data_IF_243174604076
#
_entry.id   IF_243174604076
#
_cell.length_a   1.000
_cell.length_b   1.000
_cell.length_c   1.000
_cell.angle_alpha   90.00
_cell.angle_beta   90.00
_cell.angle_gamma   90.00
#
_symmetry.space_group_name_H-M   'P 1'
#
loop_
_entity.id
_entity.type
_entity.pdbx_description
1 polymer ?
#
# COMPACT_ATOMS: atom_id res chain seq x y z
N UNK A 1 -5.80 -22.42 -11.36
CA UNK A 1 -4.25 -22.28 -11.10
C UNK A 1 -3.86 -21.14 -11.01
N UNK A 2 -3.74 -20.26 -9.81
CA UNK A 2 -2.59 -19.22 -9.98
C UNK A 2 -1.47 -19.28 -9.58
N UNK A 3 -0.86 -20.27 -8.66
CA UNK A 3 0.15 -21.08 -8.41
C UNK A 3 0.48 -22.12 -8.16
N UNK A 4 1.40 -22.85 -7.29
CA UNK A 4 1.23 -24.04 -6.83
C UNK A 4 0.72 -24.13 -5.45
N UNK A 5 -0.50 -24.77 -4.96
CA UNK A 5 -1.42 -24.62 -4.14
C UNK A 5 -2.41 -23.46 -4.13
N UNK A 6 -2.19 -22.83 -4.79
CA UNK A 6 -2.95 -21.37 -4.84
C UNK A 6 -4.00 -21.65 -5.86
N UNK A 7 -5.30 -21.71 -5.94
CA UNK A 7 -6.19 -21.85 -6.97
C UNK A 7 -7.72 -21.12 -6.57
N UNK A 8 -8.07 -20.61 -7.61
CA UNK A 8 -8.94 -19.32 -7.62
C UNK A 8 -10.41 -20.37 -8.09
N UNK A 9 -11.30 -20.12 -7.27
CA UNK A 9 -12.80 -20.99 -7.69
C UNK A 9 -13.64 -19.84 -8.75
N UNK A 10 -13.70 -19.79 -9.87
CA UNK A 10 -14.29 -19.46 -10.93
C UNK A 10 -15.85 -19.69 -10.73
N UNK A 11 -16.75 -18.26 -10.20
CA UNK A 11 -18.05 -18.91 -10.47
C UNK A 11 -18.24 -19.15 -11.66
N UNK A 12 -19.58 -20.37 -11.62
CA UNK A 12 -20.27 -20.60 -12.96
C UNK A 12 -20.56 -20.05 -13.78
N UNK A 13 -20.80 -18.65 -13.82
CA UNK A 13 -21.34 -17.87 -14.37
C UNK A 13 -20.56 -16.65 -14.99
N UNK A 14 -19.17 -16.93 -14.83
CA UNK A 14 -17.80 -16.00 -14.85
C UNK A 14 -16.95 -16.52 -15.88
N UNK A 15 -16.57 -15.94 -17.30
CA UNK A 15 -15.47 -16.24 -18.10
C UNK A 15 -14.68 -16.76 -17.34
N UNK A 16 -13.65 -17.85 -18.28
CA UNK A 16 -12.29 -18.47 -17.79
C UNK A 16 -11.11 -17.34 -17.62
N UNK A 17 -11.58 -15.82 -18.02
CA UNK A 17 -10.76 -14.59 -17.84
C UNK A 17 -10.85 -13.82 -16.51
N UNK A 18 -11.53 -14.22 -15.13
CA UNK A 18 -12.01 -13.66 -14.21
C UNK A 18 -10.42 -14.07 -13.56
N UNK A 19 -10.14 -12.76 -13.00
CA UNK A 19 -9.08 -12.60 -12.57
C UNK A 19 -9.83 -11.84 -10.71
N UNK A 20 -9.02 -12.93 -9.65
CA UNK A 20 -9.70 -12.08 -8.14
C UNK A 20 -9.16 -11.14 -8.04
N UNK A 21 -9.92 -10.14 -6.62
CA UNK A 21 -8.73 -9.12 -6.54
C UNK A 21 -7.56 -9.21 -6.04
N UNK A 22 -6.72 -8.90 -6.44
CA UNK A 22 -5.28 -9.05 -6.31
C UNK A 22 -4.51 -8.50 -4.91
N UNK A 23 -5.63 -7.95 -4.40
CA UNK A 23 -4.96 -7.57 -3.02
C UNK A 23 -5.59 -8.93 -2.10
N UNK A 24 -6.49 -9.75 -2.22
CA UNK A 24 -6.96 -11.15 -1.77
C UNK A 24 -5.76 -12.15 -2.15
N UNK A 25 -5.44 -12.32 -3.41
CA UNK A 25 -4.33 -13.12 -3.97
C UNK A 25 -2.92 -13.13 -3.06
N UNK A 26 -2.29 -11.32 -2.82
CA UNK A 26 -1.13 -11.14 -2.15
C UNK A 26 -1.78 -11.39 -0.34
N UNK A 27 -3.11 -11.67 0.24
CA UNK A 27 -3.54 -12.30 1.28
C UNK A 27 -3.00 -13.74 1.42
N UNK A 28 -3.20 -14.52 0.42
CA UNK A 28 -3.13 -15.39 0.64
C UNK A 28 -1.89 -16.07 -0.22
N UNK A 29 -0.85 -15.34 -0.49
CA UNK A 29 0.53 -15.82 -1.28
C UNK A 29 1.40 -15.41 0.50
N UNK A 30 1.11 -14.57 0.96
CA UNK A 30 1.61 -14.04 2.20
C UNK A 30 0.92 -15.46 3.93
N UNK A 31 0.21 -16.10 3.63
CA UNK A 31 -0.82 -17.16 4.75
C UNK A 31 0.20 -16.78 5.71
N UNK A 32 0.28 -17.46 6.89
CA UNK A 32 0.61 -17.28 8.17
C UNK A 32 2.34 -16.26 8.47
N UNK A 33 2.36 -15.24 7.83
CA UNK A 33 3.60 -14.53 7.98
C UNK A 33 2.55 -13.01 8.53
N UNK A 34 3.88 -12.06 9.34
CA UNK A 34 2.81 -10.90 9.72
C UNK A 34 3.19 -9.93 8.00
N UNK A 35 2.48 -9.70 7.65
CA UNK A 35 2.29 -8.18 6.39
C UNK A 35 1.16 -7.47 6.56
N UNK A 36 1.48 -6.51 5.69
CA UNK A 36 0.20 -5.50 5.21
C UNK A 36 0.65 -5.09 3.55
N UNK A 37 -0.17 -4.75 2.98
CA UNK A 37 -0.40 -4.05 2.12
C UNK A 37 0.08 -2.75 2.09
N UNK A 38 1.02 -2.38 1.18
CA UNK A 38 1.73 -0.94 1.78
C UNK A 38 1.96 0.13 0.55
N UNK A 39 2.34 0.68 0.50
CA UNK A 39 3.02 2.13 -1.02
C UNK A 39 1.46 2.36 -1.68
N UNK A 40 1.77 2.17 -2.96
CA UNK A 40 0.32 2.77 -4.09
C UNK A 40 -0.10 1.50 -3.88
N UNK A 41 -0.33 0.03 -3.65
CA UNK A 41 -1.40 -0.98 -3.37
C UNK A 41 -2.25 -0.74 -2.37
N UNK A 42 -1.99 0.39 -1.19
CA UNK A 42 -2.56 0.84 0.11
C UNK A 42 -3.03 2.33 -0.49
N UNK A 43 -2.46 3.02 -1.17
CA UNK A 43 -3.06 4.45 -1.87
C UNK A 43 -4.16 3.88 -2.85
N UNK A 44 -4.32 2.40 -3.42
CA UNK A 44 -5.67 2.16 -4.36
C UNK A 44 -6.53 1.64 -3.24
N UNK A 45 -6.62 1.27 -1.81
CA UNK A 45 -7.18 0.69 -1.13
C UNK A 45 -8.02 1.98 -0.43
N UNK A 46 -7.32 3.06 -0.10
CA UNK A 46 -7.91 3.78 0.29
C UNK A 46 -8.21 5.16 -0.56
N UNK A 47 -8.68 5.05 -1.86
CA UNK A 47 -9.11 5.32 -2.92
C UNK A 47 -8.59 6.71 -3.98
N UNK A 48 -7.04 7.08 -3.54
CA UNK A 48 -6.36 7.84 -3.39
C UNK A 48 -5.70 7.76 -4.74
N UNK A 49 -5.38 7.02 -5.58
CA UNK A 49 -4.47 6.40 -7.26
C UNK A 49 -5.41 7.59 -7.96
N UNK A 50 -5.09 7.42 -8.88
CA UNK A 50 -5.75 8.00 -10.09
C UNK A 50 -5.30 7.04 -11.41
N UNK A 51 -4.94 6.15 -11.52
CA UNK A 51 -4.44 5.10 -12.27
C UNK A 51 -4.01 3.83 -11.31
N UNK A 52 -4.91 2.47 -11.84
CA UNK A 52 -5.27 1.55 -11.39
C UNK A 52 -2.73 0.55 -11.47
N UNK A 53 -2.60 -0.09 -10.65
CA UNK A 53 -1.05 -0.33 -10.79
C UNK A 53 -1.27 -2.28 -11.20
N UNK A 54 -0.28 -1.86 -12.01
CA UNK A 54 -0.45 -4.17 -11.85
C UNK A 54 0.85 -4.82 -11.20
N UNK A 55 1.38 -4.00 -10.14
CA UNK A 55 2.64 -4.12 -9.04
C UNK A 55 1.34 -3.97 -7.87
N UNK A 56 1.40 -4.99 -6.66
CA UNK A 56 1.32 -5.28 -5.40
C UNK A 56 2.05 -5.33 -4.71
N UNK A 57 2.01 -4.34 -3.75
CA UNK A 57 3.17 -4.53 -2.82
C UNK A 57 2.78 -4.99 -1.28
N UNK A 58 3.53 -6.05 -0.93
CA UNK A 58 3.72 -6.43 0.33
C UNK A 58 4.37 -5.84 1.32
N UNK A 59 4.64 -5.99 2.47
CA UNK A 59 5.23 -5.68 3.92
C UNK A 59 5.14 -5.92 4.16
N UNK A 60 6.16 -6.92 5.29
CA UNK A 60 6.53 -7.44 5.50
C UNK A 60 8.03 -7.94 6.71
N UNK A 61 8.20 -8.47 7.48
CA UNK A 61 9.39 -8.05 8.54
C UNK A 61 10.26 -9.72 7.79
N UNK A 62 9.60 -10.63 7.01
CA UNK A 62 10.59 -11.76 6.80
C UNK A 62 10.94 -11.25 5.46
N UNK A 63 12.15 -11.92 4.93
CA UNK A 63 12.86 -11.71 3.26
C UNK A 63 11.66 -12.95 2.95
N UNK A 64 10.79 -12.23 1.69
CA UNK A 64 11.08 -13.23 0.76
C UNK A 64 11.86 -13.22 -0.40
N UNK A 65 11.88 -14.66 -1.12
CA UNK A 65 12.61 -15.03 -1.71
C UNK A 65 11.88 -16.22 -2.95
N UNK A 66 12.00 -15.44 -4.33
CA UNK A 66 12.11 -14.19 -4.71
C UNK A 66 11.26 -13.01 -4.09
N UNK A 67 12.07 -11.85 -4.28
CA UNK A 67 11.51 -10.65 -4.36
C UNK A 67 10.33 -10.09 -4.57
N UNK A 68 10.30 -10.49 -6.40
CA UNK A 68 9.11 -10.13 -7.05
C UNK A 68 8.47 -11.73 -7.80
N UNK A 69 7.53 -11.65 -7.66
CA UNK A 69 6.64 -12.93 -8.44
C UNK A 69 5.60 -12.37 -9.22
N UNK A 70 5.33 -12.46 -10.73
CA UNK A 70 4.77 -12.45 -11.49
C UNK A 70 3.24 -13.85 -11.09
N UNK A 71 2.33 -13.24 -11.06
CA UNK A 71 1.09 -14.06 -11.49
C UNK A 71 -0.14 -13.61 -12.23
N UNK A 72 -0.21 -14.10 -13.29
CA UNK A 72 -1.05 -13.98 -14.37
C UNK A 72 0.11 -11.90 -15.20
N UNK A 73 -1.15 -11.20 -15.37
CA UNK A 73 0.13 -9.63 -15.51
C UNK A 73 -0.13 -9.10 -13.89
N UNK A 74 -0.18 -9.38 -12.75
CA UNK A 74 0.29 -8.43 -11.50
C UNK A 74 1.11 -8.86 -11.35
N UNK A 75 2.34 -8.20 -11.09
CA UNK A 75 3.54 -8.46 -9.80
C UNK A 75 3.67 -7.80 -8.88
N UNK A 76 3.67 -9.30 -7.88
CA UNK A 76 3.82 -8.79 -6.75
C UNK A 76 5.31 -8.60 -5.75
N UNK A 77 5.30 -7.14 -5.56
CA UNK A 77 6.97 -6.86 -4.62
C UNK A 77 6.60 -7.26 -3.22
N UNK A 78 7.89 -7.95 -2.95
CA UNK A 78 7.47 -7.88 -1.18
C UNK A 78 9.06 -7.11 -0.55
N UNK A 79 8.40 -6.44 0.38
CA UNK A 79 9.40 -5.70 0.70
C UNK A 79 9.45 -5.77 2.63
N UNK A 80 10.83 -5.79 2.47
CA UNK A 80 10.98 -6.37 4.12
C UNK A 80 11.53 -4.74 4.80
N UNK A 81 10.70 -4.68 6.45
CA UNK A 81 10.69 -4.01 7.05
C UNK A 81 11.09 -4.35 8.27
N UNK A 82 11.94 -3.71 9.37
CA UNK A 82 12.35 -3.71 10.72
C UNK A 82 11.24 -4.08 11.55
N UNK A 83 11.43 -4.16 12.69
CA UNK A 83 10.28 -4.13 13.66
C UNK A 83 9.52 -2.56 14.33
N UNK A 84 10.72 -1.68 13.73
CA UNK A 84 10.48 -0.36 14.22
C UNK A 84 10.13 0.49 13.04
N UNK A 85 10.07 0.09 11.92
CA UNK A 85 8.97 0.51 11.10
C UNK A 85 7.73 -0.41 11.08
N UNK A 86 7.15 -1.37 11.11
CA UNK A 86 6.44 -2.35 10.82
C UNK A 86 5.68 -2.49 12.04
N UNK A 87 4.43 -1.54 11.10
CA UNK A 87 3.59 -0.62 12.64
C UNK A 87 2.47 -0.01 12.09
N UNK A 88 1.37 0.40 12.21
CA UNK A 88 0.05 1.80 11.49
C UNK A 88 -0.50 0.60 10.49
N UNK A 89 -1.18 -0.52 10.61
CA UNK A 89 -1.90 -1.71 10.03
C UNK A 89 -2.80 -2.40 10.19
N UNK A 90 -4.23 -1.98 9.80
CA UNK A 90 -5.24 -2.74 10.28
C UNK A 90 -5.95 -3.47 8.90
N UNK A 91 -7.66 -4.13 9.31
CA UNK A 91 -7.91 -5.07 8.57
C UNK A 91 -9.20 -4.08 7.82
N UNK A 92 -8.80 -3.70 6.65
CA UNK A 92 -9.64 -2.84 5.63
C UNK A 92 -10.42 -3.78 4.80
N UNK A 93 -11.29 -3.28 4.60
CA UNK A 93 -12.26 -3.44 3.70
C UNK A 93 -11.50 -3.04 2.04
N UNK A 94 -11.61 -4.33 1.28
CA UNK A 94 -11.35 -4.06 -0.20
C UNK A 94 -12.51 -4.64 -0.91
N UNK A 95 -13.82 -5.04 -0.66
CA UNK A 95 -14.84 -5.64 -1.21
C UNK A 95 -16.03 -5.40 -0.60
N UNK A 96 -17.14 -6.00 -0.25
CA UNK A 96 -18.53 -6.10 0.51
C UNK A 96 -17.98 -7.54 1.25
N UNK A 97 -16.77 -8.82 0.98
CA UNK A 97 -17.25 -9.47 2.13
C UNK A 97 -15.54 -9.80 2.46
N UNK A 98 -14.71 -9.02 1.85
CA UNK A 98 -13.47 -9.50 1.59
C UNK A 98 -12.45 -8.46 2.81
N UNK A 99 -11.56 -8.53 3.55
CA UNK A 99 -10.88 -7.36 4.35
C UNK A 99 -9.27 -8.52 4.24
N UNK A 100 -8.65 -7.62 3.99
CA UNK A 100 -6.84 -8.00 4.18
C UNK A 100 -6.01 -6.79 5.02
N UNK A 101 -5.24 -7.23 5.48
CA UNK A 101 -4.55 -6.02 6.31
C UNK A 101 -3.85 -4.93 5.54
N UNK A 102 -4.03 -3.78 6.00
CA UNK A 102 -3.39 -2.84 4.85
C UNK A 102 -3.09 -2.02 5.97
N UNK A 103 -1.86 -1.14 5.75
CA UNK A 103 -1.24 0.03 6.17
C UNK A 103 -2.73 1.04 6.59
N UNK A 104 -2.60 1.85 7.51
CA UNK A 104 -3.67 2.79 7.41
C UNK A 104 -3.10 4.29 6.87
N UNK A 105 -3.91 5.16 6.82
CA UNK A 105 -3.66 6.29 5.64
C UNK A 105 -2.87 7.22 6.50
N UNK A 106 -2.25 7.54 7.68
CA UNK A 106 -1.28 7.91 8.10
C UNK A 106 0.25 7.71 7.43
N UNK A 107 0.05 5.63 7.99
CA UNK A 107 1.35 5.03 7.68
C UNK A 107 1.50 4.61 6.12
N UNK A 108 0.35 4.58 5.34
CA UNK A 108 0.21 4.49 4.02
C UNK A 108 1.56 5.87 3.30
N UNK A 109 0.73 6.97 4.21
CA UNK A 109 1.14 8.49 3.24
C UNK A 109 3.18 8.22 3.64
N UNK A 110 3.22 7.65 5.03
CA UNK A 110 4.79 7.96 5.84
C UNK A 110 5.50 6.83 4.84
N UNK A 111 5.23 5.42 4.44
CA UNK A 111 5.99 4.99 3.52
C UNK A 111 5.99 5.08 2.53
N UNK A 112 5.22 6.03 1.95
CA UNK A 112 5.26 6.51 0.24
C UNK A 112 6.67 7.39 0.36
N UNK A 113 6.55 8.66 1.33
CA UNK A 113 6.99 9.23 1.45
C UNK A 113 8.81 9.02 2.02
N UNK A 114 8.97 7.52 2.50
CA UNK A 114 9.69 7.03 2.64
C UNK A 114 10.89 6.35 1.64
N UNK A 115 10.27 5.46 0.90
CA UNK A 115 10.41 4.93 -0.31
C UNK A 115 9.51 5.23 -1.49
N UNK A 116 9.58 6.41 -2.13
CA UNK A 116 8.77 6.88 -3.59
C UNK A 116 8.90 6.37 -4.19
N UNK A 117 9.79 5.30 -4.43
CA UNK A 117 10.10 4.54 -5.89
C UNK A 117 8.91 3.08 -5.84
N UNK A 118 8.22 2.90 -4.62
CA UNK A 118 6.82 2.23 -4.55
C UNK A 118 6.04 2.78 -4.19
N UNK A 119 5.67 4.39 -5.01
CA UNK A 119 4.62 5.18 -4.63
C UNK A 119 4.47 5.56 -6.29
N UNK A 120 5.23 5.38 -7.67
CA UNK A 120 4.78 5.64 -8.63
C UNK A 120 5.74 7.50 -8.25
N UNK A 121 6.68 7.91 -7.75
CA UNK A 121 7.28 8.81 -7.47
C UNK A 121 6.53 9.54 -6.38
N UNK A 122 7.09 10.95 -5.76
CA UNK A 122 6.78 11.90 -5.35
C UNK A 122 5.61 12.61 -5.70
N UNK A 123 5.19 12.74 -6.86
CA UNK A 123 4.00 13.82 -6.94
C UNK A 123 2.90 12.84 -6.96
N UNK A 124 3.02 11.70 -7.24
CA UNK A 124 1.44 10.43 -6.75
C UNK A 124 1.66 10.55 -5.00
N UNK A 125 2.09 10.85 -4.52
CA UNK A 125 2.47 11.18 -3.35
C UNK A 125 1.23 12.23 -2.34
N UNK A 126 1.74 13.49 -3.19
CA UNK A 126 1.16 14.86 -3.09
C UNK A 126 -0.05 14.80 -3.20
N UNK A 127 -0.74 14.50 -4.72
CA UNK A 127 -1.64 14.00 -4.63
C UNK A 127 -2.78 13.27 -3.81
N UNK A 128 -1.91 12.27 -3.28
CA UNK A 128 -2.64 11.35 -2.25
C UNK A 128 -2.71 12.31 -1.15
N UNK A 129 -2.05 12.68 -0.24
CA UNK A 129 -2.14 13.86 0.67
C UNK A 129 -2.88 14.57 0.75
N UNK A 130 -2.91 15.48 -0.77
CA UNK A 130 -3.97 16.46 -0.72
C UNK A 130 -5.61 16.14 -0.70
N UNK A 131 -5.56 14.56 -1.85
CA UNK A 131 -6.83 14.41 -1.62
C UNK A 131 -7.29 13.78 0.24
N UNK A 132 -6.37 13.41 0.59
CA UNK A 132 -6.59 12.73 2.02
C UNK A 132 -6.80 14.18 2.80
N UNK A 133 -6.30 15.27 2.70
CA UNK A 133 -6.18 16.41 3.68
C UNK A 133 -7.26 16.49 4.82
N UNK A 134 -8.24 16.59 4.74
CA UNK A 134 -9.38 16.07 5.50
C UNK A 134 -10.06 15.00 6.00
N UNK A 135 -9.15 13.91 5.99
CA UNK A 135 -9.24 12.96 6.56
C UNK A 135 -8.12 12.45 7.60
N UNK A 136 -7.08 13.00 7.16
CA UNK A 136 -6.10 12.96 8.25
C UNK A 136 -5.50 13.37 9.56
N UNK A 137 -5.43 12.49 10.28
CA UNK A 137 -5.39 12.94 11.88
C UNK A 137 -4.10 13.04 11.67
N UNK A 138 -3.64 14.84 12.86
CA UNK A 138 -2.68 15.46 12.48
C UNK A 138 -1.81 14.57 14.03
N UNK A 139 -2.80 14.77 14.84
CA UNK A 139 -2.00 13.50 15.73
C UNK A 139 -1.50 12.68 16.13
N UNK A 140 -2.11 11.47 15.13
CA UNK A 140 -1.46 10.22 15.13
C UNK A 140 -0.56 10.38 13.77
N UNK A 141 -0.12 11.55 12.88
CA UNK A 141 0.57 11.42 11.96
C UNK A 141 1.58 12.17 12.82
N UNK A 142 1.68 13.01 14.14
CA UNK A 142 3.04 13.31 14.61
C UNK A 142 3.31 11.80 14.98
N UNK A 143 2.57 11.49 15.89
CA UNK A 143 2.65 10.41 16.91
C UNK A 143 3.58 9.08 15.73
N UNK A 144 3.08 9.11 14.47
CA UNK A 144 3.94 7.89 13.47
C UNK A 144 5.23 8.71 13.46
N UNK A 145 5.56 9.37 12.68
CA UNK A 145 6.81 10.45 12.40
C UNK A 145 7.56 10.52 13.57
N UNK A 146 7.14 10.47 14.85
CA UNK A 146 8.55 10.04 15.86
C UNK A 146 8.70 8.68 15.89
N UNK A 147 7.46 8.01 16.02
CA UNK A 147 7.89 6.26 16.00
C UNK A 147 8.97 6.08 15.30
N UNK A 148 8.23 6.17 13.50
CA UNK A 148 9.14 5.50 12.19
C UNK A 148 10.69 6.38 12.25
N UNK A 149 10.56 7.48 12.90
CA UNK A 149 12.07 8.54 13.14
C UNK A 149 13.41 8.10 12.38
N UNK A 150 12.69 8.89 10.86
CA UNK A 150 12.94 9.10 9.46
C UNK A 150 12.96 10.37 8.98
N UNK A 151 14.37 10.87 9.51
CA UNK A 151 14.55 12.50 9.03
C UNK A 151 14.09 12.84 7.24
N UNK A 152 14.43 11.96 6.42
CA UNK A 152 13.81 11.97 4.88
C UNK A 152 12.53 12.22 4.99
N UNK A 153 11.92 11.06 5.82
CA UNK A 153 10.15 11.61 5.71
C UNK A 153 10.11 12.94 6.41
N UNK A 154 10.42 13.33 7.72
CA UNK A 154 10.01 14.57 8.12
C UNK A 154 10.40 15.56 7.36
N UNK A 155 11.85 15.55 6.53
CA UNK A 155 11.91 17.18 5.68
C UNK A 155 11.18 16.70 3.62
N UNK A 156 10.69 15.43 3.21
CA UNK A 156 10.04 15.54 2.46
C UNK A 156 8.20 15.79 2.65
N UNK A 157 7.84 15.79 4.05
CA UNK A 157 6.57 16.24 4.17
C UNK A 157 6.25 17.40 4.78
N UNK A 158 7.24 18.18 5.10
CA UNK A 158 7.95 19.61 5.42
C UNK A 158 7.51 20.27 4.33
N UNK A 159 8.14 19.98 3.38
CA UNK A 159 8.68 20.96 1.96
C UNK A 159 7.04 20.52 1.67
N UNK A 160 6.33 19.60 1.09
CA UNK A 160 4.98 19.13 0.60
C UNK A 160 4.38 20.12 1.28
N UNK A 161 4.15 20.27 2.97
CA UNK A 161 3.09 21.28 3.64
C UNK A 161 3.36 22.44 3.19
N UNK A 162 4.92 23.06 3.07
CA UNK A 162 5.28 24.54 3.13
C UNK A 162 4.83 24.88 1.48
N UNK A 163 4.25 24.14 1.08
CA UNK A 163 4.31 24.29 -0.77
C UNK A 163 2.65 23.94 -1.19
N UNK A 164 1.71 23.81 0.08
CA UNK A 164 0.79 23.23 -0.22
C UNK A 164 -0.34 24.10 -1.45
N UNK A 165 -0.11 25.91 -0.52
CA UNK A 165 -0.73 26.44 -1.78
C UNK A 165 -0.42 26.48 -3.19
N UNK A 166 0.74 26.02 -3.65
CA UNK A 166 1.00 26.20 -4.97
C UNK A 166 0.25 25.23 -5.70
N UNK A 167 -0.39 24.07 -4.99
CA UNK A 167 -1.29 22.60 -5.56
C UNK A 167 -2.54 22.79 -5.56
N UNK A 168 -3.19 24.06 -5.04
CA UNK A 168 -4.38 24.86 -5.42
C UNK A 168 -4.84 24.97 -6.98
N UNK A 169 -3.76 25.25 -7.44
CA UNK A 169 -3.62 25.76 -8.60
C UNK A 169 -3.30 24.51 -9.62
N UNK A 170 -3.29 23.58 -9.57
CA UNK A 170 -3.19 21.92 -10.58
C UNK A 170 -4.25 21.34 -10.42
#
# INVERSE_FOLDING_TARGET
RLKDGLYNVIPYEINSEYFPNWHLVADNLVKNEDYYIGFYSALDIHGLITQPSLIEYIVSKKQFIPKKQLIRNIRFEYIKYNDQHFFGFEKTWIDDFNKVWCSDLEKTIIDCLYKPQYSSGITEIVKAIYKSKNKLDSNKMKLYLDKFNAQVVLKRLGFILENFSEFDNL
#
